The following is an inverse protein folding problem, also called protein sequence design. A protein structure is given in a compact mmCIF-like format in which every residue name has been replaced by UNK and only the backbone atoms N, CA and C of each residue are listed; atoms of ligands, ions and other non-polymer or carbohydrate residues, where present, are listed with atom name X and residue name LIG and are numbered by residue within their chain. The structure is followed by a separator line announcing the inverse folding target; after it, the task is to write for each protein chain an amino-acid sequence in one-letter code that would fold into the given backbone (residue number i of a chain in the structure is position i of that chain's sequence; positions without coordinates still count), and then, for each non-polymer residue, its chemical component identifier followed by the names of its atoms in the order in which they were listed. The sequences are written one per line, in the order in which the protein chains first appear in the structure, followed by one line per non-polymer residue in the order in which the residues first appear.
data_IF_596729871277
#
_entry.id   IF_596729871277
#
_cell.length_a   1.000
_cell.length_b   1.000
_cell.length_c   1.000
_cell.angle_alpha   90.00
_cell.angle_beta   90.00
_cell.angle_gamma   90.00
#
_symmetry.space_group_name_H-M   'P 1'
#
loop_
_entity.id
_entity.type
_entity.pdbx_description
1 polymer ?
#
# COMPACT_ATOMS: atom_id res chain seq x y z
N UNK A 1 -66.78 -23.68 -54.22
CA UNK A 1 -66.04 -22.73 -52.97
C UNK A 1 -65.71 -23.42 -51.89
N UNK A 2 -64.14 -23.26 -52.29
CA UNK A 2 -63.49 -23.87 -50.91
C UNK A 2 -63.05 -22.47 -49.97
N UNK A 3 -63.19 -22.60 -48.57
CA UNK A 3 -62.85 -21.55 -47.66
C UNK A 3 -61.90 -22.03 -46.81
N UNK A 4 -60.58 -21.30 -47.21
CA UNK A 4 -59.77 -21.26 -45.92
C UNK A 4 -59.89 -20.55 -44.92
N UNK A 5 -58.87 -21.30 -43.96
CA UNK A 5 -59.58 -20.59 -42.31
C UNK A 5 -57.95 -20.87 -41.97
N UNK A 6 -57.53 -19.61 -41.83
CA UNK A 6 -56.10 -19.40 -41.62
C UNK A 6 -55.85 -19.40 -39.92
N UNK A 7 -55.19 -20.34 -39.50
CA UNK A 7 -54.72 -20.56 -38.41
C UNK A 7 -53.69 -19.82 -37.94
N UNK A 8 -54.12 -18.71 -36.91
CA UNK A 8 -52.81 -17.88 -36.47
C UNK A 8 -52.22 -18.30 -34.99
N UNK A 9 -51.07 -18.61 -35.06
CA UNK A 9 -50.62 -19.37 -33.86
C UNK A 9 -50.32 -17.88 -33.29
N UNK A 10 -50.45 -17.45 -32.21
CA UNK A 10 -50.22 -16.61 -31.09
C UNK A 10 -49.29 -17.27 -30.30
N UNK A 11 -47.89 -16.91 -30.44
CA UNK A 11 -46.38 -17.24 -29.56
C UNK A 11 -46.72 -15.93 -28.56
N UNK A 12 -47.25 -16.86 -26.95
CA UNK A 12 -47.01 -15.99 -26.40
C UNK A 12 -45.31 -16.31 -25.63
N UNK A 13 -44.88 -15.38 -25.55
CA UNK A 13 -43.21 -15.31 -25.29
C UNK A 13 -43.91 -14.97 -23.44
N UNK A 14 -43.61 -15.70 -22.88
CA UNK A 14 -43.32 -15.53 -21.27
C UNK A 14 -42.22 -14.96 -21.11
N UNK A 15 -42.56 -13.16 -20.63
CA UNK A 15 -41.43 -12.70 -20.41
C UNK A 15 -41.15 -12.94 -18.77
N UNK A 16 -40.01 -14.20 -18.44
CA UNK A 16 -39.95 -14.08 -16.74
C UNK A 16 -39.39 -12.63 -16.23
N UNK A 17 -40.06 -11.72 -15.88
CA UNK A 17 -39.65 -10.99 -14.93
C UNK A 17 -37.79 -11.36 -14.29
N UNK A 18 -36.76 -10.34 -14.37
CA UNK A 18 -35.87 -10.63 -13.61
C UNK A 18 -35.65 -10.00 -12.34
N UNK A 19 -36.06 -10.54 -11.15
CA UNK A 19 -35.87 -10.06 -10.02
C UNK A 19 -34.31 -9.37 -10.01
N UNK A 20 -34.60 -8.33 -9.55
CA UNK A 20 -33.65 -7.50 -9.32
C UNK A 20 -33.07 -7.73 -7.82
N UNK A 21 -31.97 -7.92 -7.75
CA UNK A 21 -31.26 -8.11 -6.40
C UNK A 21 -32.12 -7.37 -5.04
N UNK A 22 -32.12 -6.16 -5.39
CA UNK A 22 -33.04 -5.05 -4.32
C UNK A 22 -33.95 -5.38 -4.70
N UNK A 23 -35.25 -6.13 -4.64
CA UNK A 23 -36.31 -6.93 -4.56
C UNK A 23 -35.74 -8.13 -3.39
N UNK A 24 -34.94 -9.14 -3.40
CA UNK A 24 -35.06 -10.26 -2.66
C UNK A 24 -34.58 -9.86 -1.10
N UNK A 25 -35.48 -9.66 -0.42
CA UNK A 25 -36.08 -9.75 0.63
C UNK A 25 -35.82 -10.97 2.00
N UNK A 26 -34.30 -11.10 2.75
CA UNK A 26 -33.28 -12.10 3.57
C UNK A 26 -34.32 -12.26 4.57
N UNK A 27 -34.91 -11.31 5.39
CA UNK A 27 -35.86 -11.16 6.97
C UNK A 27 -36.49 -9.88 6.63
N UNK A 28 -37.13 -10.04 7.81
CA UNK A 28 -38.75 -9.05 8.17
C UNK A 28 -38.78 -9.11 9.67
N UNK A 29 -38.47 -7.85 9.93
CA UNK A 29 -38.88 -7.56 11.66
C UNK A 29 -39.70 -6.40 11.38
N UNK A 30 -41.10 -6.89 11.86
CA UNK A 30 -41.79 -5.47 12.17
C UNK A 30 -42.01 -5.04 10.79
N UNK A 31 -41.74 -3.65 10.62
CA UNK A 31 -41.78 -3.06 9.44
C UNK A 31 -40.66 -2.78 8.97
N UNK A 32 -39.44 -3.33 9.47
CA UNK A 32 -38.28 -3.51 8.62
C UNK A 32 -37.98 -4.61 8.06
N UNK A 33 -37.09 -4.12 6.39
CA UNK A 33 -36.83 -5.27 5.82
C UNK A 33 -34.84 -5.15 5.33
N UNK A 34 -34.72 -6.81 5.76
CA UNK A 34 -32.75 -6.88 5.22
C UNK A 34 -33.09 -7.22 3.92
N UNK A 35 -32.83 -6.20 2.81
CA UNK A 35 -32.60 -6.84 1.81
C UNK A 35 -31.36 -7.48 1.33
N UNK A 36 -30.91 -8.92 0.24
CA UNK A 36 -29.47 -9.13 -0.22
C UNK A 36 -29.01 -7.98 -0.59
N UNK A 37 -29.19 -7.20 -1.36
CA UNK A 37 -28.27 -5.67 -1.17
C UNK A 37 -27.85 -5.27 -0.03
N UNK A 38 -27.97 -4.93 0.95
CA UNK A 38 -27.49 -4.84 1.83
C UNK A 38 -26.51 -5.48 2.57
N UNK A 39 -26.25 -6.60 2.14
CA UNK A 39 -25.20 -7.84 2.80
C UNK A 39 -24.57 -8.05 1.79
N UNK A 40 -24.29 -8.04 0.28
CA UNK A 40 -24.31 -8.48 -0.95
C UNK A 40 -22.24 -8.62 -0.30
N UNK A 41 -22.26 -7.22 0.07
CA UNK A 41 -20.47 -7.36 0.16
C UNK A 41 -19.45 -8.13 1.64
N UNK A 42 -20.92 -8.59 2.20
CA UNK A 42 -20.70 -8.93 3.21
C UNK A 42 -20.23 -11.02 3.07
N UNK A 43 -21.21 -11.14 1.73
CA UNK A 43 -21.37 -12.49 1.15
C UNK A 43 -20.24 -13.15 0.75
N UNK A 44 -19.42 -14.31 0.85
CA UNK A 44 -18.37 -14.11 -0.01
C UNK A 44 -18.98 -14.95 -1.34
N UNK A 45 -17.85 -14.25 -2.19
CA UNK A 45 -18.02 -14.89 -3.96
C UNK A 45 -18.22 -16.57 -3.99
N UNK A 46 -19.28 -16.31 -5.09
CA UNK A 46 -19.76 -17.87 -5.79
C UNK A 46 -18.10 -18.26 -6.09
N UNK A 47 -18.34 -20.14 -5.24
CA UNK A 47 -17.22 -21.08 -5.38
C UNK A 47 -16.19 -20.91 -4.22
N UNK A 48 -16.26 -20.03 -3.39
CA UNK A 48 -15.42 -19.74 -2.28
C UNK A 48 -16.09 -21.08 -0.95
N UNK A 49 -17.75 -20.78 -1.10
CA UNK A 49 -17.70 -21.78 -0.17
C UNK A 49 -19.08 -22.80 -0.75
N UNK A 50 -19.38 -24.17 0.15
CA UNK A 50 -20.45 -24.62 -0.12
C UNK A 50 -21.29 -24.53 0.02
N UNK A 51 -22.89 -25.34 -0.65
CA UNK A 51 -24.03 -24.56 -0.45
C UNK A 51 -24.76 -24.51 1.05
N UNK A 52 -24.27 -25.52 1.71
CA UNK A 52 -24.43 -25.46 3.07
C UNK A 52 -23.78 -24.35 4.02
N UNK A 53 -22.22 -24.22 3.82
CA UNK A 53 -21.65 -23.35 4.85
C UNK A 53 -22.18 -21.79 4.08
N UNK A 54 -22.89 -21.68 2.67
CA UNK A 54 -23.46 -20.40 2.03
C UNK A 54 -24.75 -20.34 2.99
N UNK A 55 -25.30 -21.23 3.13
CA UNK A 55 -26.57 -21.13 4.00
C UNK A 55 -26.85 -20.44 5.23
N UNK A 56 -25.98 -21.26 5.93
CA UNK A 56 -25.17 -21.11 7.31
C UNK A 56 -24.78 -19.45 7.72
N UNK A 57 -23.64 -19.03 6.88
CA UNK A 57 -23.35 -17.69 6.53
C UNK A 57 -24.88 -16.69 6.43
N UNK A 58 -25.64 -16.66 5.71
CA UNK A 58 -26.70 -16.02 5.30
C UNK A 58 -27.64 -15.59 6.98
N UNK A 59 -28.24 -16.92 7.48
CA UNK A 59 -28.54 -17.03 8.98
C UNK A 59 -27.87 -16.56 9.83
N UNK A 60 -26.44 -16.48 9.80
CA UNK A 60 -25.86 -15.73 10.64
C UNK A 60 -25.71 -14.25 10.99
N UNK A 61 -25.64 -13.66 9.32
CA UNK A 61 -26.39 -12.26 8.79
C UNK A 61 -27.64 -11.90 9.38
N UNK A 62 -28.59 -12.11 8.99
CA UNK A 62 -29.75 -12.90 9.26
C UNK A 62 -29.98 -11.96 11.13
N UNK A 63 -29.70 -13.46 11.74
CA UNK A 63 -29.47 -13.02 12.82
C UNK A 63 -28.73 -11.89 13.73
N UNK A 64 -28.03 -11.56 13.12
CA UNK A 64 -26.69 -10.40 13.68
C UNK A 64 -27.51 -9.00 13.44
N UNK A 65 -28.43 -9.00 12.30
CA UNK A 65 -28.95 -7.71 11.44
C UNK A 65 -30.21 -8.08 12.57
N UNK A 66 -31.67 -8.82 12.95
CA UNK A 66 -32.08 -9.02 13.64
C UNK A 66 -31.81 -8.55 15.20
N UNK A 67 -30.53 -9.58 15.60
CA UNK A 67 -30.34 -8.86 16.83
C UNK A 67 -29.93 -6.99 17.49
N UNK A 68 -29.24 -6.64 15.80
CA UNK A 68 -28.90 -5.23 15.94
C UNK A 68 -29.96 -4.05 16.38
N UNK A 69 -30.89 -4.73 15.20
CA UNK A 69 -32.53 -3.95 15.19
C UNK A 69 -32.94 -4.03 16.55
N UNK A 70 -33.55 -5.23 17.09
CA UNK A 70 -34.05 -5.39 18.46
C UNK A 70 -33.03 -4.78 19.56
N UNK A 71 -32.16 -4.54 19.55
CA UNK A 71 -31.16 -4.22 20.74
C UNK A 71 -31.11 -2.70 20.25
N UNK A 72 -31.61 -1.92 19.27
CA UNK A 72 -31.59 -0.51 19.01
C UNK A 72 -33.19 -0.51 19.36
N UNK A 73 -33.84 -0.51 19.52
CA UNK A 73 -35.69 -0.65 19.71
C UNK A 73 -35.81 -0.66 21.30
N UNK A 74 -34.85 -2.07 22.05
CA UNK A 74 -34.92 -1.74 23.25
C UNK A 74 -34.53 -0.48 23.61
N UNK A 75 -33.06 0.51 23.49
CA UNK A 75 -32.57 1.14 23.87
C UNK A 75 -33.86 2.08 23.31
N UNK A 76 -34.24 2.66 22.30
CA UNK A 76 -35.06 3.34 22.23
C UNK A 76 -36.31 3.33 23.31
N UNK A 77 -36.83 2.23 23.78
CA UNK A 77 -37.80 2.06 24.71
C UNK A 77 -37.33 2.42 26.41
N UNK A 78 -36.40 1.52 26.39
CA UNK A 78 -35.75 1.91 27.61
C UNK A 78 -34.67 3.04 28.46
N UNK A 79 -34.08 3.72 27.45
CA UNK A 79 -33.38 4.98 27.75
C UNK A 79 -34.15 6.52 27.78
N UNK A 80 -34.04 7.29 28.52
CA UNK A 80 -34.46 8.29 28.74
C UNK A 80 -34.06 9.56 27.49
N UNK A 81 -34.72 10.28 26.62
CA UNK A 81 -34.70 11.04 26.03
C UNK A 81 -33.43 11.72 25.78
N UNK A 82 -33.05 12.01 27.14
CA UNK A 82 -31.39 12.72 27.11
C UNK A 82 -30.81 11.79 26.84
N UNK A 83 -30.45 10.44 26.58
CA UNK A 83 -29.92 9.85 26.58
C UNK A 83 -29.92 8.98 25.42
N UNK A 84 -30.87 9.32 24.27
CA UNK A 84 -31.12 9.09 23.09
C UNK A 84 -31.10 10.21 21.87
N UNK A 85 -30.40 11.48 22.72
CA UNK A 85 -30.39 12.42 21.51
C UNK A 85 -28.77 12.32 21.22
N UNK A 86 -28.89 12.15 19.86
CA UNK A 86 -27.51 12.26 19.60
C UNK A 86 -27.42 13.35 18.41
N UNK A 87 -28.15 14.28 17.86
CA UNK A 87 -28.88 14.80 17.16
C UNK A 87 -27.46 16.10 16.56
N UNK A 88 -26.90 16.54 17.90
CA UNK A 88 -25.87 17.27 17.78
C UNK A 88 -24.57 16.62 17.23
N UNK A 89 -24.37 15.41 17.98
CA UNK A 89 -23.40 14.43 17.81
C UNK A 89 -23.21 13.95 16.23
N UNK A 90 -24.43 13.59 15.56
CA UNK A 90 -24.27 13.26 14.45
C UNK A 90 -23.87 14.49 13.45
N UNK A 91 -24.51 15.73 13.70
CA UNK A 91 -24.12 16.79 12.75
C UNK A 91 -22.72 17.36 13.13
N UNK A 92 -22.35 17.54 13.91
CA UNK A 92 -20.88 17.31 14.07
C UNK A 92 -20.05 16.57 13.30
N UNK A 93 -20.51 15.40 13.68
CA UNK A 93 -19.42 14.22 12.57
C UNK A 93 -19.81 14.54 11.34
N UNK A 94 -21.14 14.92 11.00
CA UNK A 94 -21.72 14.99 9.63
C UNK A 94 -20.94 15.97 8.88
N UNK A 95 -20.72 16.85 9.57
CA UNK A 95 -19.93 18.62 8.76
C UNK A 95 -18.59 17.76 8.99
N UNK A 96 -17.58 17.67 9.59
CA UNK A 96 -16.65 16.90 9.84
C UNK A 96 -16.21 16.26 8.75
N UNK A 97 -16.95 15.33 8.62
CA UNK A 97 -16.67 14.60 7.39
C UNK A 97 -17.05 15.46 6.08
N UNK A 98 -18.12 16.18 5.77
CA UNK A 98 -17.96 16.87 4.26
C UNK A 98 -16.71 17.84 4.37
N UNK A 99 -16.18 18.45 5.58
CA UNK A 99 -14.92 19.34 5.32
C UNK A 99 -14.00 18.70 5.22
N UNK A 100 -13.48 17.30 5.93
CA UNK A 100 -12.83 16.52 5.42
C UNK A 100 -12.64 16.23 4.03
N UNK A 101 -14.00 15.34 3.14
CA UNK A 101 -13.93 15.13 2.06
C UNK A 101 -13.62 16.58 0.81
N UNK A 102 -14.43 17.73 1.39
CA UNK A 102 -13.89 18.78 0.68
C UNK A 102 -12.24 19.00 0.34
N UNK A 103 -11.81 19.20 1.66
CA UNK A 103 -10.58 18.91 1.78
C UNK A 103 -9.62 18.78 0.81
N UNK A 104 -9.85 17.10 0.98
CA UNK A 104 -9.39 15.82 -0.11
C UNK A 104 -9.56 16.34 -1.51
N UNK A 105 -10.72 16.41 -1.64
CA UNK A 105 -11.05 16.61 -2.95
C UNK A 105 -9.90 17.83 -3.75
N UNK A 106 -9.69 19.28 -2.77
CA UNK A 106 -9.53 20.28 -3.23
C UNK A 106 -7.81 20.02 -3.09
N UNK A 107 -7.41 19.21 -2.05
CA UNK A 107 -6.03 18.99 -2.45
C UNK A 107 -5.74 18.48 -3.80
N UNK A 108 -6.18 17.25 -3.94
CA UNK A 108 -6.13 16.27 -5.10
C UNK A 108 -6.14 17.39 -6.25
N UNK A 109 -6.81 17.82 -6.36
CA UNK A 109 -7.07 18.74 -7.86
C UNK A 109 -6.04 19.93 -7.62
N UNK A 110 -5.62 20.31 -6.45
CA UNK A 110 -4.81 21.38 -6.58
C UNK A 110 -3.41 21.43 -6.14
N UNK A 111 -2.86 20.46 -5.61
CA UNK A 111 -1.47 19.70 -5.08
C UNK A 111 -0.53 19.59 -6.23
N UNK A 112 0.57 20.66 -6.12
CA UNK A 112 1.55 20.64 -7.35
C UNK A 112 2.65 19.06 -6.58
N UNK A 113 2.53 18.02 -7.35
CA UNK A 113 3.00 16.78 -6.97
C UNK A 113 4.89 16.74 -7.80
N UNK A 114 4.69 17.42 -8.39
CA UNK A 114 6.30 17.63 -8.95
C UNK A 114 7.27 18.12 -8.00
N UNK A 115 8.55 17.31 -7.73
CA UNK A 115 9.49 17.97 -7.23
C UNK A 115 10.39 17.81 -7.77
N UNK A 116 11.56 18.54 -8.06
CA UNK A 116 12.62 18.97 -8.55
C UNK A 116 13.87 18.31 -7.92
N UNK A 117 14.95 17.55 -8.13
CA UNK A 117 16.24 17.65 -8.14
C UNK A 117 16.89 18.74 -6.96
N UNK A 118 16.98 19.97 -7.31
CA UNK A 118 17.21 20.95 -6.97
C UNK A 118 16.26 21.18 -5.71
N UNK A 119 15.11 21.46 -5.55
CA UNK A 119 14.47 21.03 -4.46
C UNK A 119 14.35 20.24 -3.61
N UNK A 120 14.89 18.69 -3.96
CA UNK A 120 15.16 17.90 -2.65
C UNK A 120 16.70 17.86 -2.04
N UNK A 121 17.64 18.42 -3.32
CA UNK A 121 18.90 18.43 -3.16
C UNK A 121 18.85 20.23 -1.66
N UNK A 122 17.75 21.31 -1.79
CA UNK A 122 18.26 22.26 -1.16
C UNK A 122 17.28 21.99 0.37
N UNK A 123 16.46 20.96 0.33
CA UNK A 123 15.87 20.34 1.65
C UNK A 123 16.66 19.66 2.25
N UNK A 124 17.09 18.96 1.63
CA UNK A 124 18.61 17.90 2.01
C UNK A 124 19.69 18.87 2.69
N UNK A 125 19.96 19.77 2.19
CA UNK A 125 21.33 20.61 2.77
C UNK A 125 20.64 21.53 3.86
N UNK A 126 19.46 22.06 4.03
CA UNK A 126 18.81 23.12 5.02
C UNK A 126 18.60 21.87 6.14
N UNK A 127 18.12 21.06 5.90
CA UNK A 127 17.81 20.10 7.02
C UNK A 127 18.68 18.72 7.40
N UNK A 128 19.86 18.82 7.31
CA UNK A 128 21.09 17.67 6.87
C UNK A 128 20.86 17.19 8.69
N UNK A 129 21.18 17.90 9.61
CA UNK A 129 20.46 17.20 10.95
C UNK A 129 19.58 16.10 10.80
N UNK A 130 18.41 16.14 10.00
CA UNK A 130 17.44 15.28 9.97
C UNK A 130 17.69 13.98 9.51
N UNK A 131 18.77 14.19 8.98
CA UNK A 131 19.41 12.89 7.91
C UNK A 131 20.85 11.97 8.39
N UNK A 132 20.71 12.00 9.69
CA UNK A 132 21.57 11.11 10.55
C UNK A 132 21.48 9.66 10.14
N UNK A 133 22.75 8.61 10.22
CA UNK A 133 22.21 7.47 9.54
C UNK A 133 22.15 6.93 11.38
N UNK A 134 20.79 6.21 11.64
CA UNK A 134 20.65 5.84 12.54
C UNK A 134 21.04 3.64 12.28
N UNK A 135 21.21 3.48 11.43
CA UNK A 135 21.94 2.13 11.49
C UNK A 135 22.98 2.74 9.50
N UNK A 136 23.97 1.28 9.81
CA UNK A 136 25.10 1.56 8.67
C UNK A 136 24.13 0.60 7.36
N UNK A 137 24.90 1.49 6.37
CA UNK A 137 24.56 1.15 5.04
C UNK A 137 24.78 1.13 4.37
N UNK A 138 24.64 0.02 2.89
CA UNK A 138 25.42 -0.49 2.30
C UNK A 138 24.92 -0.72 0.51
N UNK A 139 25.70 -0.11 -0.23
CA UNK A 139 25.58 -0.32 -1.67
C UNK A 139 26.29 -1.78 -2.27
N UNK A 140 26.21 -2.49 -2.65
CA UNK A 140 26.82 -3.83 -2.19
C UNK A 140 25.46 -4.75 -3.01
N UNK A 141 26.22 -5.95 -4.16
CA UNK A 141 25.58 -7.08 -4.60
C UNK A 141 26.29 -8.18 -4.82
N UNK A 142 25.34 -9.25 -4.78
CA UNK A 142 26.43 -10.76 -4.94
C UNK A 142 25.37 -11.18 -5.68
N UNK A 143 26.47 -12.45 -6.12
CA UNK A 143 25.61 -13.66 -7.07
C UNK A 143 26.15 -14.51 -6.52
N UNK A 144 25.51 -16.10 -6.31
CA UNK A 144 25.39 -16.89 -5.50
C UNK A 144 25.57 -17.91 -6.84
N UNK A 145 26.17 -19.02 -7.10
CA UNK A 145 26.70 -20.02 -7.43
C UNK A 145 27.15 -21.22 -7.03
N UNK A 146 26.36 -22.69 -7.38
CA UNK A 146 26.49 -23.96 -6.84
C UNK A 146 28.14 -24.18 -6.70
N UNK A 147 28.39 -24.69 -5.38
CA UNK A 147 29.93 -25.35 -5.40
C UNK A 147 30.06 -25.77 -6.17
N UNK A 148 29.80 -26.91 -6.51
CA UNK A 148 29.68 -27.87 -8.00
C UNK A 148 29.94 -27.68 -9.37
N UNK A 149 30.03 -26.03 -9.17
CA UNK A 149 29.81 -25.57 -10.73
C UNK A 149 31.39 -26.36 -11.52
N UNK A 150 31.22 -25.82 -12.38
CA UNK A 150 32.74 -26.23 -13.33
C UNK A 150 33.21 -24.87 -13.52
N UNK A 151 34.82 -25.40 -12.96
CA UNK A 151 35.38 -24.10 -13.10
C UNK A 151 35.56 -23.27 -12.30
N UNK A 152 34.65 -22.99 -10.81
CA UNK A 152 34.47 -22.19 -10.00
C UNK A 152 35.72 -21.41 -9.66
N UNK A 153 36.81 -22.24 -9.29
CA UNK A 153 38.07 -21.91 -8.96
C UNK A 153 39.02 -20.86 -9.93
N UNK A 154 38.55 -21.01 -11.09
CA UNK A 154 39.05 -20.26 -11.79
C UNK A 154 37.96 -18.96 -11.79
N UNK A 155 36.94 -19.10 -12.01
CA UNK A 155 36.01 -17.65 -12.27
C UNK A 155 35.82 -16.91 -10.94
N UNK A 156 36.55 -17.31 -9.44
CA UNK A 156 37.15 -17.10 -8.35
C UNK A 156 38.64 -16.10 -8.44
N UNK A 157 39.45 -16.64 -9.34
CA UNK A 157 40.86 -16.07 -9.94
C UNK A 157 40.54 -14.64 -10.89
N UNK A 158 39.17 -14.82 -11.78
CA UNK A 158 38.68 -13.65 -12.63
C UNK A 158 38.20 -12.53 -12.18
N UNK A 159 37.46 -12.91 -10.96
CA UNK A 159 36.41 -12.12 -10.24
C UNK A 159 37.31 -11.17 -9.35
N UNK A 160 38.41 -11.33 -8.83
CA UNK A 160 39.25 -11.29 -8.05
C UNK A 160 40.29 -10.25 -8.31
N UNK A 161 40.48 -10.11 -9.72
CA UNK A 161 41.33 -9.53 -10.59
C UNK A 161 41.18 -7.58 -10.02
N UNK A 162 42.02 -6.99 -10.30
CA UNK A 162 41.58 -5.82 -10.64
C UNK A 162 40.73 -5.14 -11.34
N UNK A 163 41.15 -5.77 -12.69
CA UNK A 163 39.90 -5.80 -13.71
C UNK A 163 39.24 -7.22 -14.12
N UNK A 164 37.55 -7.19 -13.88
CA UNK A 164 37.02 -8.03 -13.86
C UNK A 164 37.17 -9.09 -15.42
N UNK A 165 37.24 -9.80 -15.76
CA UNK A 165 37.52 -10.50 -16.74
C UNK A 165 36.29 -11.08 -17.90
N UNK A 166 36.37 -10.83 -18.67
CA UNK A 166 35.36 -11.08 -20.11
C UNK A 166 34.70 -12.40 -19.21
N UNK A 167 35.56 -13.26 -19.12
CA UNK A 167 35.11 -14.68 -19.35
C UNK A 167 34.18 -15.05 -17.64
N UNK A 168 35.12 -13.96 -17.26
CA UNK A 168 33.80 -14.10 -15.54
C UNK A 168 32.07 -13.73 -16.02
N UNK A 169 31.84 -12.91 -16.73
CA UNK A 169 30.62 -12.42 -16.88
C UNK A 169 29.78 -13.67 -17.68
N UNK A 170 30.64 -13.94 -18.78
CA UNK A 170 30.42 -15.29 -19.74
C UNK A 170 29.85 -16.36 -18.47
N UNK A 171 30.47 -17.03 -17.71
CA UNK A 171 30.58 -17.61 -16.83
C UNK A 171 29.39 -17.57 -15.77
N UNK A 172 29.26 -16.66 -15.64
CA UNK A 172 28.44 -16.11 -14.25
C UNK A 172 26.71 -16.17 -14.75
N UNK A 173 26.67 -15.99 -16.11
CA UNK A 173 25.70 -15.96 -17.06
C UNK A 173 24.75 -17.23 -17.10
N UNK A 174 25.82 -18.40 -16.79
CA UNK A 174 25.47 -19.86 -16.93
C UNK A 174 25.61 -20.36 -15.77
N UNK A 175 26.11 -20.07 -14.79
CA UNK A 175 26.56 -20.93 -13.65
C UNK A 175 25.42 -20.11 -12.45
N UNK A 176 25.20 -18.92 -12.37
CA UNK A 176 24.63 -18.36 -11.49
C UNK A 176 22.68 -18.64 -11.18
N UNK A 177 22.45 -19.33 -9.93
CA UNK A 177 21.48 -19.47 -9.38
C UNK A 177 20.23 -18.70 -8.56
N UNK A 178 21.58 -17.88 -7.93
CA UNK A 178 20.86 -16.48 -6.99
C UNK A 178 21.45 -15.29 -7.35
N UNK A 179 20.67 -14.61 -7.22
CA UNK A 179 21.12 -13.03 -7.08
C UNK A 179 20.71 -12.30 -6.33
N UNK A 180 21.70 -11.05 -5.90
CA UNK A 180 20.95 -9.72 -4.93
C UNK A 180 19.80 -9.38 -5.73
N UNK A 181 18.47 -8.84 -4.70
CA UNK A 181 17.27 -8.46 -5.57
C UNK A 181 17.90 -6.97 -5.59
N UNK A 182 18.69 -6.21 -5.26
CA UNK A 182 19.38 -5.07 -5.19
C UNK A 182 20.35 -4.96 -6.53
N UNK A 183 19.91 -3.73 -7.26
CA UNK A 183 21.12 -2.80 -7.61
C UNK A 183 22.45 -2.49 -6.86
N UNK A 184 23.49 -2.09 -7.41
CA UNK A 184 24.68 -2.01 -7.26
C UNK A 184 24.80 -0.50 -6.73
N UNK A 185 23.86 0.27 -7.12
CA UNK A 185 23.43 1.71 -7.05
C UNK A 185 22.35 2.11 -5.79
N UNK A 186 21.73 0.78 -5.32
CA UNK A 186 20.80 0.96 -4.20
C UNK A 186 21.77 0.62 -2.49
N UNK A 187 20.93 1.35 -1.87
CA UNK A 187 21.72 1.67 -0.39
C UNK A 187 20.60 0.71 0.28
N UNK A 188 21.38 -0.23 0.86
CA UNK A 188 20.48 -1.42 1.99
C UNK A 188 21.26 -0.74 3.24
N UNK A 189 20.02 -1.71 4.23
CA UNK A 189 21.00 -1.67 5.80
C UNK A 189 22.11 -2.81 5.96
N UNK A 190 22.82 -2.35 6.42
CA UNK A 190 24.37 -3.45 6.15
C UNK A 190 23.58 -4.53 7.07
N UNK A 191 23.18 -4.67 8.29
CA UNK A 191 22.67 -6.31 9.04
C UNK A 191 21.46 -7.09 7.58
N UNK A 192 20.74 -6.31 6.52
CA UNK A 192 19.69 -7.12 6.12
C UNK A 192 21.04 -7.46 5.03
N UNK A 193 21.89 -6.83 4.30
CA UNK A 193 22.74 -7.65 3.33
C UNK A 193 23.67 -8.55 3.66
N UNK A 194 24.13 -8.35 5.38
CA UNK A 194 24.86 -9.39 5.89
C UNK A 194 23.85 -10.97 6.24
N UNK A 195 22.87 -10.84 6.05
CA UNK A 195 21.55 -11.78 6.43
C UNK A 195 21.62 -12.55 4.94
N UNK A 196 21.86 -12.08 3.95
CA UNK A 196 21.69 -13.01 2.69
C UNK A 196 23.22 -13.74 2.54
N UNK A 197 24.29 -13.42 2.80
CA UNK A 197 25.90 -13.52 2.86
C UNK A 197 26.30 -14.77 4.01
N UNK A 198 26.88 -15.67 3.47
CA UNK A 198 27.24 -16.41 4.98
C UNK A 198 28.87 -15.64 5.17
N UNK A 199 28.88 -14.43 5.29
CA UNK A 199 30.34 -13.77 5.75
C UNK A 199 30.23 -13.92 7.22
N UNK A 200 31.64 -14.83 7.51
CA UNK A 200 31.74 -14.63 8.71
C UNK A 200 33.31 -13.77 9.37
N UNK A 201 33.17 -13.11 9.88
CA UNK A 201 33.80 -11.82 10.70
C UNK A 201 33.81 -11.25 12.13
N UNK A 202 34.46 -11.31 13.04
CA UNK A 202 34.47 -9.87 13.79
C UNK A 202 33.81 -9.08 13.67
N UNK A 203 34.49 -8.10 12.42
CA UNK A 203 34.20 -6.98 12.52
C UNK A 203 33.54 -6.53 10.61
N UNK A 204 32.31 -6.46 10.64
CA UNK A 204 32.08 -6.75 8.90
C UNK A 204 32.48 -5.37 8.34
N UNK A 205 32.14 -4.31 9.57
CA UNK A 205 32.15 -2.98 8.96
C UNK A 205 33.81 -2.96 8.48
N UNK A 206 34.65 -3.15 9.10
CA UNK A 206 36.29 -2.93 8.89
C UNK A 206 36.40 -3.58 7.98
N UNK A 207 36.41 -5.06 7.71
CA UNK A 207 36.25 -5.86 6.60
C UNK A 207 35.60 -5.44 5.39
N UNK A 208 34.32 -4.85 4.87
CA UNK A 208 33.60 -4.58 4.24
C UNK A 208 34.63 -3.22 3.51
N UNK A 209 34.59 -1.92 4.41
CA UNK A 209 35.42 -1.10 3.93
C UNK A 209 36.42 -0.98 3.00
N UNK A 210 37.44 -2.14 3.85
CA UNK A 210 38.65 -2.33 3.48
C UNK A 210 38.34 -3.41 1.37
N UNK A 211 37.89 -4.22 1.70
CA UNK A 211 37.46 -5.33 0.52
C UNK A 211 36.21 -5.24 -0.27
N UNK A 212 36.71 -4.68 -1.21
CA UNK A 212 35.49 -4.53 -2.26
C UNK A 212 35.21 -5.27 -3.22
N UNK A 213 35.79 -6.51 -2.96
CA UNK A 213 35.33 -7.20 -3.95
C UNK A 213 36.31 -9.16 -2.95
N UNK A 214 34.96 -9.86 -2.78
CA UNK A 214 35.50 -10.79 -2.11
C UNK A 214 34.05 -12.05 -2.51
N UNK A 215 34.99 -13.09 -1.93
CA UNK A 215 33.95 -14.00 -1.76
C UNK A 215 33.66 -14.81 -0.69
N UNK A 216 32.71 -15.59 -0.43
CA UNK A 216 32.43 -15.97 0.96
C UNK A 216 31.16 -17.35 0.38
N UNK A 217 31.48 -18.16 1.59
CA UNK A 217 31.12 -19.86 0.53
C UNK A 217 30.05 -20.57 2.11
N UNK A 218 28.77 -21.27 1.58
CA UNK A 218 28.65 -22.05 2.51
C UNK A 218 28.43 -23.34 2.46
N UNK A 219 27.56 -24.55 3.09
CA UNK A 219 28.05 -25.72 2.34
C UNK A 219 27.26 -26.19 0.75
N UNK A 220 26.26 -25.28 0.33
CA UNK A 220 25.79 -25.34 -0.64
C UNK A 220 26.12 -24.44 -1.82
N UNK A 221 27.10 -23.35 -1.70
CA UNK A 221 26.99 -22.19 -2.44
C UNK A 221 28.24 -21.75 -2.59
N UNK A 222 28.65 -20.50 -3.34
CA UNK A 222 29.60 -19.79 -3.23
C UNK A 222 28.97 -18.51 -3.62
N UNK A 223 29.46 -17.46 -2.86
CA UNK A 223 28.99 -15.74 -2.85
C UNK A 223 30.14 -14.86 -3.81
N UNK A 224 29.31 -14.24 -4.49
CA UNK A 224 30.83 -13.78 -5.37
C UNK A 224 29.86 -11.71 -4.91
N UNK A 225 30.82 -11.21 -3.89
CA UNK A 225 30.46 -10.65 -3.54
C UNK A 225 31.16 -8.80 -4.02
N UNK A 226 30.42 -7.62 -4.50
CA UNK A 226 30.66 -6.39 -4.65
C UNK A 226 30.00 -5.26 -3.98
N UNK A 227 31.33 -4.71 -3.07
CA UNK A 227 31.10 -3.81 -2.65
C UNK A 227 31.35 -2.82 -3.00
N UNK A 228 30.33 -1.33 -3.33
CA UNK A 228 30.99 0.09 -4.00
C UNK A 228 30.94 0.95 -2.93
N UNK A 229 30.15 0.84 -1.93
CA UNK A 229 30.12 1.83 -0.80
C UNK A 229 29.69 1.38 0.07
N UNK A 230 30.16 2.00 1.65
CA UNK A 230 29.60 2.02 3.09
C UNK A 230 29.53 3.04 3.55
N UNK A 231 28.57 3.16 4.58
CA UNK A 231 28.38 4.37 5.48
C UNK A 231 27.83 3.98 6.93
N UNK A 232 28.75 4.76 7.85
CA UNK A 232 28.41 4.17 8.89
C UNK A 232 27.28 4.86 10.22
N UNK A 233 26.75 4.09 10.89
CA UNK A 233 26.15 4.77 11.57
C UNK A 233 26.65 6.15 12.55
N UNK A 234 25.46 7.23 12.82
CA UNK A 234 25.69 8.27 13.39
C UNK A 234 26.37 9.47 12.14
N UNK A 235 26.40 8.97 10.78
CA UNK A 235 26.88 9.79 9.82
C UNK A 235 25.82 10.16 9.15
N UNK A 236 25.94 11.33 8.24
CA UNK A 236 25.04 11.87 6.92
C UNK A 236 24.60 10.84 6.18
N UNK A 237 23.08 10.44 5.88
CA UNK A 237 22.69 9.91 5.11
C UNK A 237 23.07 10.33 3.46
N UNK A 238 22.97 9.18 2.61
CA UNK A 238 23.45 9.79 1.39
C UNK A 238 22.00 10.32 1.04
N UNK A 239 21.84 11.39 -0.21
CA UNK A 239 20.58 12.09 -0.82
C UNK A 239 19.93 10.97 -1.14
N UNK A 240 20.44 9.89 -1.87
CA UNK A 240 19.29 8.83 -2.83
C UNK A 240 18.90 8.02 -1.96
N UNK A 241 19.71 7.36 -0.57
CA UNK A 241 19.09 6.76 -0.24
C UNK A 241 17.59 7.30 1.16
N UNK A 242 17.67 8.50 1.37
CA UNK A 242 16.69 9.69 2.13
C UNK A 242 15.67 10.58 0.76
N UNK A 243 15.82 10.85 -0.61
CA UNK A 243 14.97 10.91 -1.37
C UNK A 243 14.18 11.04 -1.45
N UNK A 244 13.37 9.76 -1.54
CA UNK A 244 11.93 9.34 -1.24
C UNK A 244 11.44 9.75 -0.16
N UNK A 245 11.90 9.82 1.06
CA UNK A 245 11.71 10.52 2.20
C UNK A 245 11.44 12.03 2.12
N UNK A 246 12.16 12.75 2.02
CA UNK A 246 12.70 14.29 1.24
C UNK A 246 11.20 14.55 0.56
N UNK A 247 10.87 13.57 -0.55
CA UNK A 247 9.86 14.23 -1.63
C UNK A 247 8.41 13.87 -1.20
N UNK A 248 8.88 13.21 0.20
CA UNK A 248 6.93 13.04 1.00
C UNK A 248 7.15 14.41 2.18
N UNK A 249 8.18 14.45 2.44
CA UNK A 249 8.32 15.62 3.62
C UNK A 249 7.80 17.08 2.75
N UNK A 250 8.26 17.29 1.26
CA UNK A 250 8.08 18.40 0.66
C UNK A 250 6.33 18.22 0.24
N UNK A 251 5.77 17.42 -0.48
CA UNK A 251 4.70 17.09 -0.63
C UNK A 251 3.73 17.37 0.65
N UNK A 252 4.13 16.83 1.79
CA UNK A 252 3.48 17.03 3.27
C UNK A 252 3.50 18.76 3.78
N UNK A 253 4.63 19.25 3.35
CA UNK A 253 4.86 20.67 3.75
C UNK A 253 3.66 21.22 2.52
N UNK A 254 3.99 20.91 1.38
CA UNK A 254 2.69 21.62 0.58
C UNK A 254 1.31 21.32 0.54
N UNK A 255 1.20 20.36 1.09
CA UNK A 255 -0.21 20.30 1.43
C UNK A 255 -0.93 20.94 2.77
N UNK A 256 0.00 21.21 3.73
CA UNK A 256 -0.31 21.95 4.59
C UNK A 256 -0.33 23.49 4.46
N UNK A 257 0.35 23.70 3.67
CA UNK A 257 0.38 24.98 3.35
C UNK A 257 -1.06 25.45 2.34
N UNK A 258 -1.35 24.24 1.15
CA UNK A 258 -2.59 24.33 0.49
C UNK A 258 -3.71 24.43 1.16
N UNK A 259 -3.89 23.58 2.15
CA UNK A 259 -5.28 23.75 3.47
C UNK A 259 -5.02 24.69 4.32
N UNK A 260 -4.07 25.30 4.22
CA UNK A 260 -4.13 26.76 5.53
C UNK A 260 -4.61 27.97 4.53
N UNK A 261 -3.74 27.94 3.59
CA UNK A 261 -4.42 28.70 2.35
C UNK A 261 -5.93 28.96 1.77
N UNK A 262 -6.49 27.69 1.76
CA UNK A 262 -7.72 27.67 1.64
C UNK A 262 -8.76 27.98 2.87
N UNK A 263 -8.52 27.66 3.70
CA UNK A 263 -9.43 27.71 4.90
C UNK A 263 -9.33 29.68 5.37
N UNK A 264 -8.11 30.50 4.77
CA UNK A 264 -7.76 31.71 4.73
C UNK A 264 -8.91 32.37 4.37
N UNK A 265 -8.58 32.15 2.90
CA UNK A 265 -9.39 32.69 1.82
C UNK A 265 -10.66 32.29 2.07
N UNK A 266 -11.02 30.92 2.62
CA UNK A 266 -12.48 31.18 2.94
C UNK A 266 -13.62 32.55 3.69
N UNK A 267 -12.47 32.34 4.74
CA UNK A 267 -12.68 33.20 5.74
C UNK A 267 -12.63 34.83 4.84
N UNK A 268 -11.97 35.17 4.39
CA UNK A 268 -11.50 36.72 3.97
C UNK A 268 -12.62 36.86 2.87
N UNK A 269 -12.81 35.72 1.83
CA UNK A 269 -13.96 35.94 0.94
C UNK A 269 -15.47 36.06 1.91
N UNK A 270 -15.43 35.47 2.70
CA UNK A 270 -16.68 35.54 3.99
C UNK A 270 -17.12 37.04 4.58
N UNK A 271 -16.02 37.72 4.90
CA UNK A 271 -15.58 39.29 5.35
C UNK A 271 -16.10 40.04 4.28
N UNK A 272 -15.24 39.85 3.12
CA UNK A 272 -15.68 41.03 1.75
C UNK A 272 -16.76 40.96 1.07
N UNK A 273 -17.79 39.63 1.70
CA UNK A 273 -19.14 40.13 1.17
C UNK A 273 -19.68 40.22 2.09
N UNK A 274 -20.20 40.30 3.36
CA UNK A 274 -20.30 40.95 4.54
C UNK A 274 -20.73 39.68 5.11
N UNK A 275 -21.02 37.98 4.47
CA UNK A 275 -21.16 37.27 5.39
C UNK A 275 -20.92 36.95 6.67
N UNK A 276 -19.92 37.30 6.89
CA UNK A 276 -18.85 37.13 8.10
C UNK A 276 -18.47 38.63 9.02
N UNK A 277 -19.49 38.72 10.11
CA UNK A 277 -19.24 39.88 10.70
C UNK A 277 -18.57 39.43 11.66
N UNK A 278 -17.34 40.06 12.38
CA UNK A 278 -16.77 40.17 13.49
C UNK A 278 -16.99 41.75 14.59
N UNK A 279 -16.78 41.39 15.64
CA UNK A 279 -18.18 42.64 15.85
C UNK A 279 -16.39 43.57 17.07
#
# INVERSE_FOLDING_TARGET
MIRWILFSCFAFTACVPSVSSDQIVLAELGNKRLHLEDVKNQIPKSGELSSVDSALFVDRLIRTWAKNELLVAAAEFNLDQEMRSFEDLVKRYRNDLLKHAYIDQYVRENLDTSVTQEELLQYYNTNLDNFELKESIIQAKYTAVPLNAQKTDQAIRWFKRRIIEDKYYDWIEVFATKQSAYNDSSWIPLDEFLSEIPLETSNPYAYLNRTKRFTCEDTVMVYFVEVNELRIANSYSPLEYVKNRIRKMILNKRRITLIERIEENIISNAIEKGDLLIP
#
